data_IF_993264032686
#
_entry.id   IF_993264032686
#
_cell.length_a   1.000
_cell.length_b   1.000
_cell.length_c   1.000
_cell.angle_alpha   90.00
_cell.angle_beta   90.00
_cell.angle_gamma   90.00
#
_symmetry.space_group_name_H-M   'P 1'
#
loop_
_entity.id
_entity.type
_entity.pdbx_description
1 polymer ?
#
# COMPACT_ATOMS: atom_id res chain seq x y z
N UNK A 1 -5.03 10.32 12.65
CA UNK A 1 -4.37 9.13 12.09
C UNK A 1 -4.67 9.05 10.32
N UNK A 2 -3.71 9.07 10.04
CA UNK A 2 -3.32 8.63 8.38
C UNK A 2 -4.01 7.43 8.10
N UNK A 3 -4.88 6.56 8.03
CA UNK A 3 -4.89 5.55 7.47
C UNK A 3 -5.15 5.15 6.05
N UNK A 4 -4.57 4.58 5.11
CA UNK A 4 -4.83 3.60 4.17
C UNK A 4 -5.54 1.87 4.10
N UNK A 5 -6.43 2.23 3.07
CA UNK A 5 -7.31 0.93 2.32
C UNK A 5 -6.80 0.46 1.40
N UNK A 6 -6.24 -0.89 2.09
CA UNK A 6 -5.61 -1.76 0.86
C UNK A 6 -7.13 -2.78 0.10
N UNK A 7 -6.93 -2.45 -1.03
CA UNK A 7 -8.61 -3.56 -1.01
C UNK A 7 -8.49 -4.22 -2.72
N UNK A 8 -9.92 -4.79 -2.70
CA UNK A 8 -9.81 -5.58 -4.49
C UNK A 8 -10.94 -4.61 -4.96
N UNK A 9 -10.69 -4.00 -5.70
CA UNK A 9 -12.18 -3.67 -6.56
C UNK A 9 -12.19 -3.83 -8.18
N UNK A 10 -12.91 -3.99 -9.02
CA UNK A 10 -12.88 -3.84 -10.76
C UNK A 10 -12.43 -2.11 -11.00
N UNK A 11 -11.75 -2.13 -12.16
CA UNK A 11 -11.97 -0.96 -12.60
C UNK A 11 -13.07 -0.39 -12.51
N UNK A 12 -14.30 -0.58 -13.20
CA UNK A 12 -15.60 -0.24 -13.51
C UNK A 12 -15.95 -0.10 -11.77
N UNK A 13 -16.17 -0.23 -10.79
CA UNK A 13 -16.32 0.32 -9.59
C UNK A 13 -15.83 1.36 -9.41
N UNK A 14 -14.10 1.23 -9.34
CA UNK A 14 -13.36 2.44 -8.89
C UNK A 14 -13.76 3.64 -10.15
N UNK A 15 -14.15 3.41 -10.63
CA UNK A 15 -14.54 4.63 -11.90
C UNK A 15 -15.88 5.20 -11.52
N UNK A 16 -17.05 4.37 -10.83
CA UNK A 16 -18.15 5.01 -10.61
C UNK A 16 -17.96 5.60 -9.26
N UNK A 17 -16.99 5.11 -8.31
CA UNK A 17 -16.94 5.69 -7.38
C UNK A 17 -16.20 6.69 -7.31
N UNK A 18 -15.39 7.19 -8.22
CA UNK A 18 -14.42 8.61 -8.61
C UNK A 18 -16.34 9.59 -9.46
N UNK A 19 -16.96 8.80 -10.00
CA UNK A 19 -17.91 9.93 -10.46
C UNK A 19 -18.77 10.21 -9.22
N UNK A 20 -19.18 9.45 -8.41
CA UNK A 20 -20.01 10.01 -7.54
C UNK A 20 -19.83 10.98 -6.68
N UNK A 21 -18.35 11.06 -6.31
CA UNK A 21 -17.84 11.52 -5.37
C UNK A 21 -17.73 13.13 -5.82
N UNK A 22 -17.47 12.90 -7.40
CA UNK A 22 -17.45 14.40 -7.98
C UNK A 22 -18.69 14.46 -8.03
N UNK A 23 -19.70 14.11 -8.25
CA UNK A 23 -21.29 14.32 -8.07
C UNK A 23 -21.64 15.31 -7.05
N UNK A 24 -21.59 14.71 -5.74
CA UNK A 24 -21.97 14.90 -4.56
C UNK A 24 -20.75 16.09 -3.75
N UNK A 25 -19.84 16.36 -4.60
CA UNK A 25 -18.39 17.04 -3.94
C UNK A 25 -18.16 16.77 -2.69
N UNK A 26 -17.96 15.28 -2.45
CA UNK A 26 -17.47 14.49 -1.61
C UNK A 26 -15.96 13.88 -1.92
N UNK A 27 -15.14 14.40 -1.44
CA UNK A 27 -13.99 13.55 -1.89
C UNK A 27 -13.96 12.76 -0.86
N UNK A 28 -13.39 11.18 -0.80
CA UNK A 28 -13.17 10.24 -0.01
C UNK A 28 -12.25 10.66 0.86
N UNK A 29 -12.49 10.86 2.31
CA UNK A 29 -11.31 10.98 3.06
C UNK A 29 -10.38 10.06 3.39
N UNK A 30 -10.26 8.98 3.30
CA UNK A 30 -9.80 7.17 3.44
C UNK A 30 -9.08 7.39 2.20
N UNK A 31 -7.77 7.05 2.03
CA UNK A 31 -6.61 6.88 1.35
C UNK A 31 -7.03 5.68 0.78
N UNK A 32 -6.76 5.23 -0.03
CA UNK A 32 -7.86 3.78 -0.87
C UNK A 32 -6.34 3.45 -1.65
N UNK A 33 -5.86 1.78 -2.12
CA UNK A 33 -5.05 1.27 -2.73
C UNK A 33 -5.95 0.14 -3.52
N UNK A 34 -6.08 0.14 -4.69
CA UNK A 34 -6.92 -0.43 -4.78
C UNK A 34 -6.52 -1.81 -5.77
N UNK A 35 -6.29 -3.37 -5.26
CA UNK A 35 -6.08 -4.08 -6.87
C UNK A 35 -7.44 -4.72 -7.65
N UNK A 36 -6.69 -4.86 -8.50
CA UNK A 36 -8.02 -5.31 -9.49
C UNK A 36 -8.46 -7.18 -9.17
N UNK A 37 -8.00 -7.91 -8.42
CA UNK A 37 -7.91 -9.21 -8.10
C UNK A 37 -7.54 -9.55 -6.33
N UNK A 38 -7.85 -10.10 -5.87
CA UNK A 38 -7.29 -10.74 -4.74
C UNK A 38 -5.68 -11.75 -4.88
N UNK A 39 -5.44 -11.78 -6.22
CA UNK A 39 -4.25 -12.68 -6.76
C UNK A 39 -3.26 -11.84 -6.64
N UNK A 40 -4.00 -10.38 -6.97
CA UNK A 40 -2.76 -9.68 -7.06
C UNK A 40 -2.70 -8.78 -6.26
N UNK A 41 -3.27 -9.09 -5.32
CA UNK A 41 -3.07 -8.09 -3.93
C UNK A 41 -2.11 -9.02 -3.03
N UNK A 42 -2.63 -10.43 -3.42
CA UNK A 42 -1.75 -11.69 -2.19
C UNK A 42 -0.29 -11.87 -2.88
N UNK A 43 -0.05 -11.40 -4.56
CA UNK A 43 1.08 -11.17 -5.06
C UNK A 43 1.93 -10.24 -4.55
N UNK A 44 1.33 -8.72 -4.30
CA UNK A 44 2.36 -8.11 -3.83
C UNK A 44 2.68 -7.93 -2.49
N UNK A 45 1.73 -8.45 -1.38
CA UNK A 45 1.67 -8.39 0.25
C UNK A 45 1.82 -9.43 0.40
N UNK A 46 3.04 -10.05 0.02
CA UNK A 46 3.43 -11.09 1.08
C UNK A 46 4.06 -10.62 2.29
N UNK A 47 4.17 -12.03 2.97
CA UNK A 47 3.89 -11.95 4.66
C UNK A 47 5.81 -11.14 5.29
N UNK A 48 6.73 -11.32 4.29
CA UNK A 48 7.57 -10.45 4.48
C UNK A 48 7.55 -8.74 3.86
N UNK A 49 6.97 -8.42 2.72
CA UNK A 49 6.21 -7.46 2.47
C UNK A 49 5.72 -6.54 3.83
N UNK A 50 4.66 -7.44 3.72
CA UNK A 50 3.59 -6.89 5.28
C UNK A 50 4.60 -6.56 6.54
N UNK A 51 5.60 -7.06 6.94
CA UNK A 51 6.50 -6.89 8.08
C UNK A 51 6.97 -5.70 7.89
N UNK A 52 7.67 -5.75 6.60
CA UNK A 52 8.25 -4.18 5.86
C UNK A 52 7.28 -3.09 6.29
N UNK A 53 6.15 -3.25 5.78
CA UNK A 53 5.30 -2.33 5.69
C UNK A 53 5.06 -1.77 7.79
N UNK A 54 4.84 -2.29 8.20
CA UNK A 54 4.60 -2.48 9.56
C UNK A 54 5.82 -1.23 10.29
N UNK A 55 6.85 -1.86 9.52
CA UNK A 55 7.91 -1.24 10.39
C UNK A 55 8.13 0.19 9.85
N UNK A 56 7.30 0.59 8.64
CA UNK A 56 7.58 2.14 7.65
C UNK A 56 6.80 2.97 8.16
N UNK A 57 5.34 2.07 8.69
CA UNK A 57 4.14 2.63 9.38
C UNK A 57 4.59 4.21 9.83
N UNK A 58 4.20 5.27 9.86
CA UNK A 58 4.64 6.46 10.51
C UNK A 58 6.13 7.24 10.58
N UNK A 59 6.71 6.61 10.38
CA UNK A 59 7.91 6.36 10.42
C UNK A 59 8.97 7.49 9.29
N UNK A 60 8.00 8.13 8.66
CA UNK A 60 8.81 9.08 7.62
C UNK A 60 9.65 8.38 6.26
N UNK A 61 10.12 9.25 6.00
CA UNK A 61 11.66 8.66 5.03
C UNK A 61 12.47 8.75 5.22
N UNK A 62 12.48 7.13 5.17
CA UNK A 62 13.85 5.78 5.10
C UNK A 62 14.51 5.55 4.09
N UNK A 63 16.16 5.40 4.66
CA UNK A 63 16.48 4.59 3.22
C UNK A 63 16.53 3.01 3.40
N UNK A 64 16.43 2.39 2.11
CA UNK A 64 16.29 1.17 2.13
C UNK A 64 17.64 0.05 3.00
N UNK A 65 18.43 1.16 3.00
CA UNK A 65 19.64 0.16 4.04
C UNK A 65 18.70 0.57 5.71
N UNK A 66 18.44 1.19 6.14
CA UNK A 66 17.72 1.47 7.04
C UNK A 66 16.56 0.94 7.99
N UNK A 67 15.84 0.58 6.29
CA UNK A 67 14.22 -0.29 6.26
C UNK A 67 14.97 -1.61 6.41
N UNK A 68 15.82 -2.08 5.83
CA UNK A 68 16.68 -3.70 5.79
C UNK A 68 17.04 -3.54 7.37
N UNK A 69 17.89 -2.88 8.01
CA UNK A 69 18.23 -2.74 9.49
C UNK A 69 17.39 -2.87 10.55
N UNK A 70 15.89 -2.50 10.06
CA UNK A 70 14.42 -2.06 11.11
C UNK A 70 13.89 -3.84 11.07
N UNK A 71 14.18 -4.38 9.88
CA UNK A 71 13.29 -5.47 9.92
C UNK A 71 14.46 -6.82 10.15
N UNK A 72 15.64 -6.39 10.11
CA UNK A 72 16.76 -7.52 10.19
C UNK A 72 17.13 -8.42 8.86
N UNK A 73 16.87 -7.72 7.94
CA UNK A 73 17.62 -8.80 6.87
C UNK A 73 17.93 -7.81 5.72
N UNK A 74 18.70 -8.70 4.75
CA UNK A 74 19.32 -8.27 3.78
C UNK A 74 19.14 -7.27 2.80
N UNK A 75 20.07 -5.96 2.72
CA UNK A 75 19.64 -4.70 1.86
C UNK A 75 18.99 -5.36 0.66
N UNK A 76 19.46 -6.03 -0.35
CA UNK A 76 19.51 -6.90 -1.36
C UNK A 76 18.07 -7.64 -1.40
N UNK A 77 17.72 -7.80 -0.52
CA UNK A 77 16.23 -8.60 0.01
C UNK A 77 14.85 -7.52 -0.46
N UNK A 78 15.84 -6.72 0.33
CA UNK A 78 14.46 -5.75 0.69
C UNK A 78 14.58 -4.83 0.07
N UNK A 79 15.30 -4.61 -1.29
CA UNK A 79 15.61 -3.47 -1.71
C UNK A 79 14.35 -4.27 -3.27
N UNK A 80 13.95 -5.84 -3.06
CA UNK A 80 13.52 -6.40 -4.21
C UNK A 80 12.02 -6.28 -3.64
N UNK A 81 11.89 -6.08 -2.07
CA UNK A 81 10.27 -6.48 -1.74
C UNK A 81 10.10 -4.60 -2.13
N UNK A 82 11.03 -3.92 -1.52
CA UNK A 82 10.53 -1.95 -2.01
C UNK A 82 9.95 -1.59 -3.65
N UNK A 83 11.34 -2.29 -4.40
CA UNK A 83 11.05 -2.22 -5.36
C UNK A 83 9.67 -2.51 -6.13
N UNK A 84 9.07 -3.98 -5.72
CA UNK A 84 8.28 -4.22 -5.90
C UNK A 84 6.80 -3.61 -5.27
N UNK A 85 6.71 -3.16 -3.92
CA UNK A 85 5.74 -2.19 -3.58
C UNK A 85 6.08 -0.53 -4.14
N UNK A 86 6.88 -0.28 -4.83
CA UNK A 86 6.93 1.10 -5.37
C UNK A 86 6.25 1.02 -6.92
N UNK A 87 6.28 0.30 -7.01
CA UNK A 87 5.54 -0.11 -8.46
C UNK A 87 4.19 -0.56 -8.36
N UNK A 88 3.65 -1.50 -7.46
CA UNK A 88 2.35 -1.34 -7.33
C UNK A 88 1.61 -0.09 -6.58
N UNK A 89 2.59 0.90 -6.37
CA UNK A 89 2.39 2.38 -5.54
C UNK A 89 1.64 2.23 -4.18
N UNK A 90 2.23 1.45 -3.55
CA UNK A 90 2.22 1.03 -2.28
C UNK A 90 3.38 2.28 -1.02
N UNK A 91 4.29 2.05 -1.57
CA UNK A 91 5.18 2.79 -1.55
C UNK A 91 5.42 4.06 -2.10
N UNK A 92 6.44 5.22 -1.59
CA UNK A 92 6.46 6.38 -2.29
C UNK A 92 7.88 6.38 -2.57
N UNK A 93 8.18 7.30 -3.21
CA UNK A 93 9.82 7.45 -2.84
C UNK A 93 10.27 8.90 -3.25
N UNK A 94 10.87 9.36 -2.23
CA UNK A 94 11.25 10.87 -1.92
C UNK A 94 12.53 11.08 -1.95
N UNK A 95 13.49 12.26 -2.09
CA UNK A 95 14.72 13.03 -2.02
C UNK A 95 15.64 12.14 -0.72
N UNK A 96 14.49 12.21 -0.29
CA UNK A 96 14.80 11.47 1.36
C UNK A 96 14.85 9.89 1.78
N UNK A 97 14.39 9.37 0.49
CA UNK A 97 14.75 8.05 0.68
C UNK A 97 12.68 7.62 0.23
N UNK A 98 12.61 6.04 0.78
CA UNK A 98 11.01 5.49 0.88
C UNK A 98 10.37 5.89 1.50
N UNK A 99 9.59 5.99 1.57
CA UNK A 99 8.28 6.28 2.49
C UNK A 99 7.10 5.74 2.62
N UNK A 100 6.19 4.92 3.34
CA UNK A 100 4.77 4.71 3.52
C UNK A 100 4.23 5.69 4.25
N UNK A 101 3.21 6.54 3.65
CA UNK A 101 3.24 8.17 4.10
C UNK A 101 2.11 8.00 4.77
N UNK A 102 1.50 6.79 5.62
CA UNK A 102 0.46 6.35 6.63
C UNK A 102 0.77 5.85 7.72
N UNK A 103 0.05 6.18 8.95
CA UNK A 103 0.00 5.64 10.44
C UNK A 103 -0.54 4.31 10.20
N UNK A 104 -1.58 4.45 9.73
CA UNK A 104 -1.70 2.67 9.77
C UNK A 104 -2.69 1.80 8.54
N UNK A 105 -2.80 0.72 8.31
CA UNK A 105 -3.35 0.31 6.96
C UNK A 105 -4.17 -0.69 7.46
N UNK A 106 -5.34 -0.73 6.67
CA UNK A 106 -6.31 -1.63 6.57
C UNK A 106 -6.55 -2.59 5.36
N UNK A 107 -6.45 -3.95 5.54
CA UNK A 107 -6.49 -4.64 4.17
C UNK A 107 -7.86 -5.23 4.40
N UNK A 108 -9.05 -4.76 3.50
CA UNK A 108 -10.19 -5.77 3.01
C UNK A 108 -10.57 -6.06 1.78
N UNK A 109 -10.82 -7.36 1.65
CA UNK A 109 -11.81 -7.77 0.51
C UNK A 109 -12.62 -8.64 0.75
N UNK A 110 -13.97 -8.77 0.07
CA UNK A 110 -14.87 -9.81 0.63
C UNK A 110 -14.54 -11.13 -0.07
N UNK A 111 -15.27 -12.25 0.05
CA UNK A 111 -14.80 -13.77 -0.01
C UNK A 111 -16.28 -13.93 0.12
N UNK A 112 -16.64 -13.96 -1.36
CA UNK A 112 -18.11 -14.38 -1.51
C UNK A 112 -18.40 -15.98 -2.34
N UNK A 113 -19.37 -16.81 -1.75
CA UNK A 113 -19.55 -18.19 -2.89
C UNK A 113 -19.82 -17.80 -3.97
N UNK A 114 -19.63 -18.54 -5.20
CA UNK A 114 -19.86 -17.78 -6.73
C UNK A 114 -21.51 -18.33 -6.88
#
# INVERSE_FOLDING_TARGET
MKTVVLDVRSLSATLSDVSRAMKTGRADREARISFATPELLWRVLTAKRWELLKSLCGAGPVSIREAARRVGRDVKAVHGDVTALLKAGVLDRTAAGIVFPYEAVKVEFMLQAA
#
